data_IF_569425321440
#
_entry.id   IF_569425321440
#
_cell.length_a   1.000
_cell.length_b   1.000
_cell.length_c   1.000
_cell.angle_alpha   90.00
_cell.angle_beta   90.00
_cell.angle_gamma   90.00
#
_symmetry.space_group_name_H-M   'P 1'
#
loop_
_entity.id
_entity.type
_entity.pdbx_description
1 polymer ?
#
# COMPACT_ATOMS: atom_id res chain seq x y z
N UNK A 1 -28.48 8.54 -2.39
CA UNK A 1 -28.53 8.77 -1.27
C UNK A 1 -30.16 9.80 -1.54
N UNK A 2 -31.07 9.50 -1.15
CA UNK A 2 -32.62 10.52 -0.86
C UNK A 2 -32.50 11.51 -0.48
N UNK A 3 -32.86 12.59 -0.98
CA UNK A 3 -32.87 14.35 -0.68
C UNK A 3 -34.53 14.17 0.28
N UNK A 4 -34.54 13.29 0.36
CA UNK A 4 -36.33 13.58 1.40
C UNK A 4 -36.11 12.64 2.04
N UNK A 5 -36.80 13.45 3.09
CA UNK A 5 -37.31 12.91 4.27
C UNK A 5 -38.08 11.60 4.49
N UNK A 6 -38.77 10.68 5.56
CA UNK A 6 -39.69 9.75 5.61
C UNK A 6 -41.39 10.32 5.73
N UNK A 7 -41.11 11.83 5.56
CA UNK A 7 -42.31 12.27 5.07
C UNK A 7 -42.29 13.12 3.45
N UNK A 8 -41.49 12.55 2.70
CA UNK A 8 -41.34 12.93 1.96
C UNK A 8 -40.85 14.67 1.08
N UNK A 9 -40.56 15.69 2.66
CA UNK A 9 -39.91 16.83 2.22
C UNK A 9 -38.32 17.12 2.09
N UNK A 10 -38.08 17.85 1.34
CA UNK A 10 -36.43 18.09 1.12
C UNK A 10 -35.82 18.16 2.16
N UNK A 11 -34.74 17.26 2.66
CA UNK A 11 -33.84 17.72 3.52
C UNK A 11 -32.57 17.41 3.04
N UNK A 12 -31.90 18.46 2.44
CA UNK A 12 -30.55 18.34 1.73
C UNK A 12 -29.49 18.27 2.80
N UNK A 13 -30.09 18.89 4.07
CA UNK A 13 -28.78 18.84 5.29
C UNK A 13 -28.57 17.23 5.69
N UNK A 14 -29.71 16.43 6.01
CA UNK A 14 -29.55 14.83 5.81
C UNK A 14 -28.60 14.19 5.21
N UNK A 15 -29.04 14.59 3.91
CA UNK A 15 -28.29 13.85 2.61
C UNK A 15 -27.13 14.33 2.25
N UNK A 16 -26.72 15.90 2.84
CA UNK A 16 -25.78 15.76 2.40
C UNK A 16 -24.51 15.40 3.89
N UNK A 17 -25.03 15.56 4.75
CA UNK A 17 -24.26 14.63 5.96
C UNK A 17 -24.03 13.31 5.91
N UNK A 18 -24.71 12.45 5.16
CA UNK A 18 -24.81 11.03 5.30
C UNK A 18 -24.13 11.11 3.82
N UNK A 19 -23.90 11.59 3.15
CA UNK A 19 -23.31 11.60 1.58
C UNK A 19 -21.60 11.95 2.02
N UNK A 20 -21.45 12.69 3.04
CA UNK A 20 -20.07 12.76 3.50
C UNK A 20 -19.24 11.78 4.38
N UNK A 21 -20.21 11.30 5.50
CA UNK A 21 -20.09 9.91 6.46
C UNK A 21 -19.69 9.00 5.20
N UNK A 22 -20.60 8.77 4.45
CA UNK A 22 -20.49 7.66 2.98
C UNK A 22 -18.90 7.72 2.42
N UNK A 23 -19.11 9.02 1.66
CA UNK A 23 -17.42 9.34 0.96
C UNK A 23 -16.30 9.02 2.03
N UNK A 24 -16.31 9.77 3.48
CA UNK A 24 -15.46 9.58 4.49
C UNK A 24 -15.10 7.75 4.53
N UNK A 25 -15.91 7.26 4.75
CA UNK A 25 -16.22 5.43 5.06
C UNK A 25 -15.51 4.75 4.00
N UNK A 26 -15.96 5.29 2.82
CA UNK A 26 -15.75 4.80 1.52
C UNK A 26 -13.74 5.08 1.21
N UNK A 27 -13.41 6.28 1.72
CA UNK A 27 -11.97 6.90 1.72
C UNK A 27 -11.49 6.05 2.85
N UNK A 28 -11.61 6.03 3.85
CA UNK A 28 -10.73 4.98 4.80
C UNK A 28 -10.93 3.61 4.19
N UNK A 29 -12.05 2.82 3.63
CA UNK A 29 -12.16 1.43 2.76
C UNK A 29 -10.80 1.34 2.09
N UNK A 30 -11.02 2.38 1.47
CA UNK A 30 -9.77 2.38 -0.40
C UNK A 30 -8.31 3.07 0.23
N UNK A 31 -8.11 3.74 1.56
CA UNK A 31 -6.64 3.73 1.69
C UNK A 31 -6.44 2.92 1.76
N UNK A 32 -4.59 2.40 1.75
CA UNK A 32 -4.02 1.86 1.43
C UNK A 32 -2.77 2.28 1.90
N UNK A 33 -2.30 2.16 3.37
CA UNK A 33 -0.92 2.57 4.06
C UNK A 33 0.12 1.63 2.84
N UNK A 34 0.94 2.78 2.52
CA UNK A 34 2.44 2.36 1.75
C UNK A 34 3.18 2.14 2.23
N UNK A 35 3.76 0.33 2.66
CA UNK A 35 5.14 0.59 3.81
C UNK A 35 5.77 -0.28 3.08
N UNK A 36 7.14 0.23 3.41
CA UNK A 36 8.42 -0.08 3.04
C UNK A 36 9.32 -1.80 3.82
N UNK A 37 9.64 -2.15 3.09
CA UNK A 37 9.78 -3.47 3.47
C UNK A 37 11.51 -3.51 3.42
N UNK A 38 12.42 -3.32 4.89
CA UNK A 38 13.81 -3.59 4.75
C UNK A 38 13.58 -4.93 5.32
N UNK A 39 14.65 -5.84 4.65
CA UNK A 39 15.13 -7.34 4.77
C UNK A 39 16.65 -7.13 4.39
N UNK A 40 17.48 -8.22 5.07
CA UNK A 40 18.57 -8.27 4.17
C UNK A 40 18.37 -9.24 3.14
N UNK A 41 19.29 -8.66 1.68
CA UNK A 41 19.27 -9.56 0.98
C UNK A 41 20.24 -10.44 0.09
N UNK A 42 21.81 -10.22 0.90
CA UNK A 42 22.96 -10.72 0.66
C UNK A 42 23.43 -11.56 1.62
N UNK A 43 24.02 -12.21 1.50
CA UNK A 43 24.46 -14.02 2.57
C UNK A 43 23.54 -15.27 1.26
N UNK A 44 22.34 -15.21 2.66
CA UNK A 44 21.72 -16.91 2.08
C UNK A 44 20.60 -16.14 1.32
N UNK A 45 21.24 -15.42 0.17
CA UNK A 45 19.69 -15.08 -1.26
C UNK A 45 18.74 -15.64 -1.01
N UNK A 46 18.52 -16.94 -1.51
CA UNK A 46 17.16 -17.53 -2.18
C UNK A 46 16.74 -17.63 -0.03
N UNK A 47 17.03 -17.84 0.84
CA UNK A 47 16.39 -17.99 2.03
C UNK A 47 16.47 -16.27 2.14
N UNK A 48 16.53 -15.49 2.29
CA UNK A 48 16.27 -14.38 2.29
C UNK A 48 15.15 -13.52 1.40
N UNK A 49 15.16 -13.90 0.25
CA UNK A 49 14.29 -13.74 -1.23
C UNK A 49 12.90 -14.05 -0.15
N UNK A 50 13.21 -15.59 0.34
CA UNK A 50 11.80 -16.33 0.75
C UNK A 50 11.26 -15.49 1.94
N UNK A 51 11.72 -14.92 2.65
CA UNK A 51 11.22 -14.30 3.88
C UNK A 51 11.05 -12.63 3.76
N UNK A 52 11.82 -11.93 2.86
CA UNK A 52 11.16 -10.69 2.54
C UNK A 52 9.75 -10.66 1.42
N UNK A 53 9.48 -11.68 0.65
CA UNK A 53 8.12 -12.11 0.14
C UNK A 53 7.06 -12.51 0.73
N UNK A 54 7.65 -13.27 2.32
CA UNK A 54 6.75 -13.76 2.96
C UNK A 54 6.41 -12.53 3.86
N UNK A 55 7.07 -11.53 4.35
CA UNK A 55 6.86 -10.00 4.80
C UNK A 55 6.13 -9.45 3.95
N UNK A 56 6.63 -9.15 2.75
CA UNK A 56 5.24 -8.16 1.77
C UNK A 56 3.86 -8.66 1.72
N UNK A 57 3.83 -10.21 2.04
CA UNK A 57 2.37 -10.87 1.83
C UNK A 57 1.60 -10.82 2.93
N UNK A 58 2.60 -10.71 3.87
CA UNK A 58 1.83 -10.23 5.17
C UNK A 58 1.27 -8.87 5.65
N UNK A 59 1.96 -7.85 4.97
CA UNK A 59 1.43 -6.54 4.77
C UNK A 59 0.11 -6.52 3.88
N UNK A 60 0.55 -7.16 2.81
CA UNK A 60 -0.99 -7.20 1.83
C UNK A 60 -2.17 -7.77 2.89
N UNK A 61 -2.09 -8.35 3.47
CA UNK A 61 -3.11 -9.47 4.47
C UNK A 61 -3.46 -8.84 5.17
N UNK A 62 -2.51 -7.36 5.67
CA UNK A 62 -3.08 -6.10 6.97
C UNK A 62 -3.74 -4.81 6.02
N UNK A 63 -3.97 -5.36 4.61
CA UNK A 63 -4.38 -3.99 4.23
C UNK A 63 -2.90 -3.05 3.25
N UNK A 64 -1.79 -2.88 3.63
CA UNK A 64 -1.24 -2.62 3.18
C UNK A 64 -0.99 -2.70 1.42
N UNK A 65 0.16 -1.52 0.86
CA UNK A 65 0.96 -2.11 0.13
C UNK A 65 2.17 -1.82 0.06
N UNK A 66 2.76 -3.19 -0.07
CA UNK A 66 4.08 -3.43 0.35
C UNK A 66 5.36 -2.99 -0.76
N UNK A 67 6.51 -2.10 -0.61
CA UNK A 67 7.30 -2.08 -1.49
C UNK A 67 8.88 -2.69 -1.16
N UNK A 68 9.51 -3.42 -1.80
CA UNK A 68 10.91 -4.06 -1.24
C UNK A 68 11.58 -3.94 -2.51
N UNK A 69 12.37 -2.89 -2.58
CA UNK A 69 12.84 -2.47 -3.32
C UNK A 69 14.32 -3.45 -3.45
N UNK A 70 14.67 -3.78 -3.13
CA UNK A 70 16.06 -5.18 -2.96
C UNK A 70 15.25 -6.40 -2.94
N UNK A 71 14.02 -6.48 -3.77
CA UNK A 71 13.58 -7.69 -4.87
C UNK A 71 12.92 -6.96 -5.95
N UNK A 72 13.03 -5.79 -6.37
CA UNK A 72 12.52 -5.58 -7.40
C UNK A 72 13.60 -4.97 -8.25
N UNK A 73 14.73 -4.02 -7.64
CA UNK A 73 15.60 -3.32 -8.91
C UNK A 73 16.61 -4.47 -9.08
N UNK A 74 16.65 -5.30 -8.41
CA UNK A 74 18.11 -6.81 -8.66
C UNK A 74 17.30 -7.45 -9.88
N UNK A 75 15.91 -7.58 -10.54
CA UNK A 75 15.57 -8.20 -11.65
C UNK A 75 16.47 -7.28 -12.63
N UNK A 76 16.27 -6.14 -13.18
CA UNK A 76 16.61 -5.02 -14.01
C UNK A 76 18.34 -3.99 -13.90
N UNK A 77 18.47 -4.50 -12.55
CA UNK A 77 19.79 -3.38 -11.99
C UNK A 77 20.94 -4.54 -11.56
N UNK A 78 22.10 -4.75 -11.66
CA UNK A 78 22.86 -5.41 -10.94
C UNK A 78 23.35 -5.15 -9.46
N UNK A 79 23.09 -6.28 -8.52
CA UNK A 79 23.57 -5.54 -7.51
C UNK A 79 25.14 -6.00 -7.00
N UNK A 80 26.04 -6.62 -8.17
CA UNK A 80 27.19 -6.54 -7.60
C UNK A 80 27.36 -5.74 -8.18
N UNK A 81 27.40 -4.86 -8.80
CA UNK A 81 27.72 -3.37 -9.21
C UNK A 81 27.47 -2.46 -8.65
N UNK A 82 28.50 -1.83 -7.77
CA UNK A 82 27.98 -0.44 -6.73
C UNK A 82 27.25 0.49 -6.89
N UNK A 83 27.82 0.86 -8.10
CA UNK A 83 26.89 2.22 -8.32
C UNK A 83 25.13 1.48 -8.85
N UNK A 84 25.00 0.86 -9.35
CA UNK A 84 23.84 0.57 -9.76
C UNK A 84 23.24 -0.06 -8.02
N UNK A 85 24.06 -0.63 -7.73
CA UNK A 85 22.94 -1.21 -6.04
C UNK A 85 23.15 0.38 -5.50
N UNK A 86 24.24 1.12 -5.24
CA UNK A 86 23.52 2.52 -4.62
C UNK A 86 22.53 3.13 -5.36
N UNK A 87 22.66 3.51 -6.49
CA UNK A 87 21.46 3.53 -6.75
C UNK A 87 19.72 3.12 -6.77
N UNK A 88 19.62 1.47 -6.87
CA UNK A 88 18.51 0.52 -6.85
C UNK A 88 18.35 1.21 -4.94
N UNK A 89 19.02 1.24 -4.23
CA UNK A 89 18.31 1.60 -2.89
C UNK A 89 18.16 3.03 -2.44
N UNK A 90 18.86 4.10 -3.42
CA UNK A 90 18.48 5.46 -3.38
C UNK A 90 16.94 5.63 -4.01
N UNK A 91 16.35 4.65 -4.41
CA UNK A 91 15.02 5.17 -4.96
C UNK A 91 14.03 3.98 -4.19
N UNK A 92 14.38 4.10 -2.95
CA UNK A 92 13.88 2.89 -2.25
C UNK A 92 13.12 3.38 -1.01
#
# INVERSE_FOLDING_TARGET
>A
MDRYNSEGYPDPTAAEALSNVAREEKAVKTYRPLVYVASPFAGNTEYNISKARGYCRFAVTKGCIPIAPHLLYPQFMDDDDKEQRELGLFFA
#
